data_IF_889707686590
#
_entry.id   IF_889707686590
#
_cell.length_a   1.000
_cell.length_b   1.000
_cell.length_c   1.000
_cell.angle_alpha   90.00
_cell.angle_beta   90.00
_cell.angle_gamma   90.00
#
_symmetry.space_group_name_H-M   'P 1'
#
loop_
_entity.id
_entity.type
_entity.pdbx_description
1 polymer ?
#
# COMPACT_ATOMS: atom_id res chain seq x y z
N UNK A 1 -10.97 -10.06 9.97
CA UNK A 1 -10.39 -8.98 9.30
C UNK A 1 -9.86 -9.68 7.91
N UNK A 2 -10.02 -8.96 6.79
CA UNK A 2 -9.56 -9.33 5.59
C UNK A 2 -8.69 -8.17 5.07
N UNK A 3 -7.03 -8.75 4.77
CA UNK A 3 -5.78 -7.69 4.66
C UNK A 3 -5.78 -7.99 3.20
N UNK A 4 -5.69 -7.59 2.79
CA UNK A 4 -5.04 -6.83 0.87
C UNK A 4 -3.74 -5.88 0.44
N UNK A 5 -2.90 -6.13 0.34
CA UNK A 5 -1.61 -5.47 -0.03
C UNK A 5 -1.94 -5.29 -1.64
N UNK A 6 -2.04 -4.16 -2.05
CA UNK A 6 -1.56 -4.18 -3.86
C UNK A 6 -0.36 -3.38 -3.98
N UNK A 7 0.61 -4.04 -4.51
CA UNK A 7 1.50 -3.33 -5.38
C UNK A 7 1.32 -2.10 -6.48
N UNK A 8 0.90 -1.11 -6.55
CA UNK A 8 0.81 -0.09 -7.93
C UNK A 8 1.92 -0.31 -8.67
N UNK A 9 2.06 -0.37 -9.95
CA UNK A 9 3.33 -0.65 -10.53
C UNK A 9 3.79 0.49 -11.50
N UNK A 10 2.28 1.15 -12.11
CA UNK A 10 2.18 2.36 -12.36
C UNK A 10 2.92 3.43 -11.73
N UNK A 11 3.53 4.15 -12.48
CA UNK A 11 4.48 5.36 -11.83
C UNK A 11 4.16 6.46 -12.50
N UNK A 12 4.64 7.35 -11.84
CA UNK A 12 4.57 8.57 -12.41
C UNK A 12 6.19 9.09 -13.15
N UNK A 13 7.03 8.29 -13.01
CA UNK A 13 8.46 8.37 -13.31
C UNK A 13 8.85 7.40 -14.39
N UNK A 14 9.96 7.17 -15.60
CA UNK A 14 10.25 6.01 -16.29
C UNK A 14 11.31 5.23 -15.54
N UNK A 15 11.54 4.20 -14.75
CA UNK A 15 13.14 3.46 -14.53
C UNK A 15 13.15 3.10 -15.78
N UNK A 16 14.61 2.84 -16.52
CA UNK A 16 15.11 2.35 -17.42
C UNK A 16 14.79 0.51 -16.96
N UNK A 17 14.52 0.12 -18.36
CA UNK A 17 13.85 -1.04 -18.40
C UNK A 17 14.05 -2.31 -17.53
N UNK A 18 15.16 -2.74 -17.32
CA UNK A 18 16.05 -3.42 -16.49
C UNK A 18 15.90 -2.95 -15.03
N UNK A 19 16.16 -2.21 -14.60
CA UNK A 19 15.73 -1.36 -13.16
C UNK A 19 14.31 -1.52 -12.74
N UNK A 20 13.44 -1.39 -13.89
CA UNK A 20 12.01 -1.33 -13.80
C UNK A 20 11.74 -2.69 -13.48
N UNK A 21 11.90 -3.51 -14.11
CA UNK A 21 11.49 -5.11 -13.84
C UNK A 21 12.09 -5.00 -12.55
N UNK A 22 13.53 -5.04 -11.57
CA UNK A 22 13.68 -5.44 -10.69
C UNK A 22 13.19 -4.59 -9.17
N UNK A 23 12.59 -3.26 -9.50
CA UNK A 23 11.77 -2.70 -8.90
C UNK A 23 10.20 -3.33 -8.42
N UNK A 24 9.91 -3.53 -9.69
CA UNK A 24 8.56 -4.05 -9.70
C UNK A 24 8.59 -5.15 -8.92
N UNK A 25 9.52 -6.67 -9.19
CA UNK A 25 9.98 -7.79 -8.17
C UNK A 25 9.31 -7.42 -6.90
N UNK A 26 10.79 -6.52 -6.67
CA UNK A 26 11.20 -6.16 -4.86
C UNK A 26 9.48 -5.37 -4.55
N UNK A 27 8.60 -4.93 -5.20
CA UNK A 27 7.42 -3.92 -4.72
C UNK A 27 6.52 -5.18 -4.63
N UNK A 28 6.28 -6.11 -5.53
CA UNK A 28 5.35 -7.54 -5.30
C UNK A 28 6.24 -7.89 -4.17
N UNK A 29 7.20 -8.46 -3.96
CA UNK A 29 7.65 -9.10 -2.52
C UNK A 29 6.96 -8.54 -1.28
N UNK A 30 7.52 -7.16 -1.30
CA UNK A 30 7.21 -6.06 -0.32
C UNK A 30 5.80 -5.94 -0.16
N UNK A 31 4.64 -6.17 -1.24
CA UNK A 31 3.25 -6.15 -0.61
C UNK A 31 2.81 -7.59 -0.09
N UNK A 32 3.60 -8.39 -0.67
CA UNK A 32 3.44 -9.98 -0.15
C UNK A 32 3.79 -9.80 1.34
N UNK A 33 5.20 -9.33 2.10
CA UNK A 33 5.52 -9.65 3.03
C UNK A 33 4.81 -8.69 4.54
N UNK A 34 4.54 -7.40 3.80
CA UNK A 34 3.35 -6.51 4.23
C UNK A 34 1.69 -7.25 4.38
N UNK A 35 1.68 -7.71 3.57
CA UNK A 35 -0.01 -8.52 3.98
C UNK A 35 0.44 -9.93 5.07
N UNK A 36 1.31 -10.64 4.71
CA UNK A 36 1.45 -12.06 5.06
C UNK A 36 2.41 -11.84 6.54
N UNK A 37 3.05 -11.07 6.92
CA UNK A 37 3.77 -11.24 8.17
C UNK A 37 3.62 -9.65 8.94
N UNK A 38 3.41 -8.64 8.41
CA UNK A 38 3.73 -7.30 9.33
C UNK A 38 1.96 -6.92 9.59
N UNK A 39 1.36 -7.66 8.25
CA UNK A 39 -0.02 -7.07 8.97
C UNK A 39 -1.15 -8.38 9.56
N UNK A 40 -0.26 -9.23 9.97
CA UNK A 40 -1.16 -10.64 10.21
C UNK A 40 -1.55 -10.64 11.20
N UNK A 41 -1.44 -9.55 12.28
CA UNK A 41 -2.14 -9.33 14.01
C UNK A 41 -3.49 -8.84 13.34
N UNK A 42 -3.27 -8.09 12.40
CA UNK A 42 -4.75 -7.58 11.84
C UNK A 42 -5.56 -8.76 11.64
N UNK A 43 -5.23 -9.75 10.30
CA UNK A 43 -5.71 -10.84 10.25
C UNK A 43 -6.16 -11.27 12.03
N UNK A 44 -5.82 -11.48 12.82
CA UNK A 44 -5.87 -12.34 14.04
C UNK A 44 -7.07 -11.51 15.27
N UNK A 45 -7.31 -10.00 14.89
CA UNK A 45 -7.93 -9.28 15.47
C UNK A 45 -9.52 -8.97 15.10
N UNK A 46 -9.22 -8.87 13.95
CA UNK A 46 -10.73 -8.63 13.57
C UNK A 46 -12.51 -9.25 13.60
N UNK A 47 -12.90 -8.30 13.33
CA UNK A 47 -14.37 -9.18 13.19
C UNK A 47 -14.55 -10.04 11.55
N UNK A 48 -15.15 -10.53 11.13
CA UNK A 48 -15.32 -10.65 10.03
C UNK A 48 -15.76 -9.83 8.68
N UNK A 49 -16.32 -8.73 9.23
CA UNK A 49 -16.86 -7.84 8.35
C UNK A 49 -15.65 -6.62 8.17
N UNK A 50 -14.36 -6.43 8.96
CA UNK A 50 -13.61 -5.45 8.74
C UNK A 50 -12.72 -5.55 7.06
N UNK A 51 -12.57 -5.33 6.46
CA UNK A 51 -11.54 -5.42 5.06
C UNK A 51 -10.74 -3.60 5.65
N UNK A 52 -9.02 -4.12 5.25
CA UNK A 52 -8.20 -3.54 4.99
C UNK A 52 -7.24 -3.45 3.87
N UNK A 53 -7.41 -2.69 2.59
CA UNK A 53 -7.09 -2.26 1.54
C UNK A 53 -5.72 -1.67 1.82
N UNK A 54 -4.53 -2.14 1.36
CA UNK A 54 -3.23 -1.06 1.91
C UNK A 54 -2.68 -1.09 0.13
N UNK A 55 -2.68 0.06 -0.18
CA UNK A 55 -1.59 0.71 -1.91
C UNK A 55 -0.14 0.74 -1.43
N UNK A 56 0.97 0.06 -2.15
CA UNK A 56 2.02 0.78 -1.75
C UNK A 56 2.66 0.40 -3.44
N UNK A 57 3.41 1.63 -3.37
CA UNK A 57 3.98 2.45 -5.07
C UNK A 57 5.51 2.98 -4.75
N UNK A 58 6.04 2.61 -5.73
CA UNK A 58 7.36 3.36 -5.42
C UNK A 58 7.78 5.34 -5.96
N UNK A 59 7.93 6.28 -5.58
CA UNK A 59 8.27 7.69 -5.44
C UNK A 59 9.22 7.72 -6.82
N UNK A 60 9.45 8.82 -7.09
CA UNK A 60 10.47 9.04 -8.08
C UNK A 60 11.59 9.43 -7.30
N UNK A 61 12.14 9.28 -6.07
CA UNK A 61 13.37 8.88 -5.12
C UNK A 61 13.48 6.87 -5.27
N UNK A 62 12.76 6.49 -5.63
CA UNK A 62 12.55 5.05 -5.15
C UNK A 62 12.35 4.73 -3.86
N UNK A 63 11.65 5.28 -3.22
CA UNK A 63 11.05 4.84 -1.84
C UNK A 63 9.92 4.34 -1.42
N UNK A 64 9.79 3.24 -1.46
CA UNK A 64 8.08 3.07 -1.01
C UNK A 64 7.24 3.85 -0.21
N UNK A 65 6.20 4.08 -1.22
CA UNK A 65 4.87 4.90 -0.31
C UNK A 65 3.69 4.06 -0.24
N UNK A 66 2.74 4.24 0.92
CA UNK A 66 1.84 3.53 1.50
C UNK A 66 0.51 4.30 1.65
N UNK A 67 -0.67 3.66 1.08
CA UNK A 67 -2.02 4.46 1.72
C UNK A 67 -3.05 3.34 2.01
N UNK A 68 -3.70 3.47 3.56
CA UNK A 68 -5.11 2.59 3.22
C UNK A 68 -6.04 3.55 1.81
N UNK A 69 -7.32 2.62 1.47
CA UNK A 69 -7.76 2.92 0.49
C UNK A 69 -9.05 2.77 0.41
N UNK A 70 -9.34 2.24 1.67
CA UNK A 70 -11.24 1.94 1.92
C UNK A 70 -11.32 2.50 3.30
N UNK A 71 -12.25 3.37 4.05
CA UNK A 71 -12.80 3.50 5.07
C UNK A 71 -12.57 2.14 5.97
N UNK A 72 -11.37 2.71 7.05
CA UNK A 72 -11.22 1.96 8.42
C UNK A 72 -11.83 2.69 9.46
N UNK A 73 -11.61 2.26 10.69
CA UNK A 73 -11.35 2.58 12.09
C UNK A 73 -10.16 3.05 12.28
N UNK A 74 -10.17 4.39 13.31
CA UNK A 74 -8.78 5.15 13.55
C UNK A 74 -7.67 4.29 13.92
N UNK A 75 -8.00 2.83 14.58
CA UNK A 75 -6.97 2.55 15.73
C UNK A 75 -6.28 1.29 14.45
N UNK A 76 -7.13 1.01 13.65
CA UNK A 76 -6.66 0.25 12.33
C UNK A 76 -5.35 1.06 11.42
N UNK A 77 -6.09 2.06 10.80
CA UNK A 77 -5.43 3.26 10.11
C UNK A 77 -3.81 3.11 11.15
N UNK A 78 -3.78 3.80 12.61
CA UNK A 78 -2.56 4.14 13.70
C UNK A 78 -1.71 2.96 13.17
N UNK A 79 -2.41 1.24 13.41
CA UNK A 79 -1.49 0.35 13.23
C UNK A 79 -0.73 0.27 11.94
N UNK A 80 -1.60 0.42 10.68
CA UNK A 80 -1.29 0.46 9.48
C UNK A 80 -0.26 1.17 9.48
N UNK A 81 0.03 2.41 9.82
CA UNK A 81 0.65 3.30 9.97
C UNK A 81 2.38 3.31 10.75
N UNK A 82 2.23 2.71 11.82
CA UNK A 82 2.93 2.40 12.70
C UNK A 82 3.96 1.19 11.79
N UNK A 83 3.07 0.48 11.56
CA UNK A 83 3.68 -0.63 10.45
C UNK A 83 4.43 -0.55 9.90
N UNK A 84 4.30 0.65 9.10
CA UNK A 84 4.81 1.25 7.52
C UNK A 84 5.94 2.40 8.05
N UNK A 85 5.79 2.70 8.55
CA UNK A 85 6.84 3.88 9.66
C UNK A 85 7.78 2.93 9.92
N UNK A 86 8.13 2.06 10.78
CA UNK A 86 8.61 0.92 11.13
C UNK A 86 9.48 0.70 10.04
N UNK A 87 8.88 0.27 8.55
CA UNK A 87 9.97 -0.22 7.61
C UNK A 87 10.14 0.93 6.67
N UNK A 88 10.48 2.06 7.28
CA UNK A 88 10.48 3.16 5.71
C UNK A 88 10.01 3.80 5.10
N UNK A 89 8.31 3.12 5.26
CA UNK A 89 7.98 3.63 3.72
C UNK A 89 6.86 4.71 4.29
N UNK A 90 6.75 5.62 3.10
CA UNK A 90 6.70 7.06 3.19
C UNK A 90 4.97 7.22 3.49
N UNK A 91 4.22 7.55 4.18
CA UNK A 91 2.61 7.93 3.38
C UNK A 91 2.43 9.02 2.39
N UNK A 92 1.74 7.68 1.70
CA UNK A 92 1.36 8.40 0.46
C UNK A 92 0.02 9.65 0.44
N UNK A 93 0.34 10.67 1.13
CA UNK A 93 -0.72 12.06 1.08
C UNK A 93 -1.38 12.16 -0.26
N UNK A 94 -2.34 12.26 -0.89
CA UNK A 94 -2.42 12.69 -2.32
C UNK A 94 -3.76 13.70 -1.75
N UNK A 95 -2.70 14.48 -2.61
CA UNK A 95 -3.85 15.64 -2.59
C UNK A 95 -5.31 15.57 -3.27
N UNK A 96 -6.36 15.05 -3.23
CA UNK A 96 -7.75 14.92 -3.99
C UNK A 96 -7.77 13.89 -4.46
N UNK A 97 -8.58 12.32 -4.48
CA UNK A 97 -9.11 11.81 -5.44
C UNK A 97 -9.18 12.73 -6.60
N UNK A 98 -8.70 11.71 -7.91
CA UNK A 98 -8.84 12.19 -9.11
C UNK A 98 -10.06 11.01 -9.05
N UNK A 99 -11.68 11.67 -9.16
CA UNK A 99 -12.81 11.12 -9.63
C UNK A 99 -13.23 10.68 -10.92
N UNK A 100 -12.73 9.57 -11.53
CA UNK A 100 -12.91 9.57 -13.26
C UNK A 100 -13.84 9.55 -12.72
N UNK A 101 -14.59 10.53 -13.24
CA UNK A 101 -16.17 10.31 -13.81
C UNK A 101 -16.38 9.65 -15.04
N UNK A 102 -16.50 8.84 -15.30
CA UNK A 102 -16.82 8.02 -16.57
C UNK A 102 -17.85 8.91 -17.12
N UNK A 103 -17.58 9.17 -18.54
CA UNK A 103 -18.57 10.17 -19.50
C UNK A 103 -19.72 8.72 -19.96
N UNK A 104 -20.92 9.41 -19.53
CA UNK A 104 -21.75 8.91 -19.68
C UNK A 104 -21.80 8.86 -21.60
#
# INVERSE_FOLDING_TARGET
MTVTVLAILETDFKPDLSLGKIMNERLKIAAADLQDIYLQPLQALGQRSDDVVVYISYNPKYKIRWRVVNDVPEDIDNFVSQICGNLGYLHWKTAAINIFKGNE
#
